data_IF_058657265023
#
_entry.id   IF_058657265023
#
_cell.length_a   1.000
_cell.length_b   1.000
_cell.length_c   1.000
_cell.angle_alpha   90.00
_cell.angle_beta   90.00
_cell.angle_gamma   90.00
#
_symmetry.space_group_name_H-M   'P 1'
#
loop_
_entity.id
_entity.type
_entity.pdbx_description
1 polymer ?
#
# COMPACT_ATOMS: atom_id res chain seq x y z
N UNK A 1 1.83 -5.33 -9.13
CA UNK A 1 2.53 -4.08 -8.52
C UNK A 1 3.41 -5.27 -7.51
N UNK A 2 4.72 -4.97 -7.79
CA UNK A 2 5.85 -6.05 -6.76
C UNK A 2 6.08 -5.01 -5.25
N UNK A 3 6.51 -4.90 -4.15
CA UNK A 3 7.07 -4.57 -3.40
C UNK A 3 8.47 -4.83 -2.63
N UNK A 4 9.49 -4.37 -2.59
CA UNK A 4 10.82 -4.80 -2.13
C UNK A 4 10.97 -4.27 -0.79
N UNK A 5 10.49 -3.24 -0.22
CA UNK A 5 10.77 -2.67 0.97
C UNK A 5 9.35 -1.77 1.68
N UNK A 6 9.61 -1.59 2.79
CA UNK A 6 8.09 -1.24 3.36
C UNK A 6 8.35 -0.45 4.87
N UNK A 7 7.90 0.68 5.04
CA UNK A 7 8.50 1.46 6.01
C UNK A 7 6.80 3.09 6.32
N UNK A 8 6.99 3.11 7.84
CA UNK A 8 5.96 3.86 8.28
C UNK A 8 6.48 4.91 8.56
N UNK A 9 5.51 6.19 7.90
CA UNK A 9 6.07 7.69 8.67
C UNK A 9 4.67 8.44 8.92
N UNK A 10 5.03 8.95 10.05
CA UNK A 10 3.78 10.10 10.12
C UNK A 10 3.91 11.27 9.53
N UNK A 11 2.54 11.41 9.10
CA UNK A 11 2.87 12.64 8.49
C UNK A 11 1.28 13.51 8.95
N UNK A 12 1.88 15.05 8.87
CA UNK A 12 0.30 16.08 9.39
C UNK A 12 -0.37 16.24 8.40
N UNK A 13 -1.48 15.79 7.95
CA UNK A 13 -2.36 16.26 6.78
C UNK A 13 -3.70 16.86 7.67
N UNK A 14 -3.97 18.47 7.07
CA UNK A 14 -5.32 19.21 7.05
C UNK A 14 -6.61 18.03 6.95
N UNK A 15 -7.33 18.19 8.27
CA UNK A 15 -8.81 17.49 8.28
C UNK A 15 -9.51 18.49 7.68
N UNK A 16 -10.18 17.79 6.30
CA UNK A 16 -11.53 18.51 5.44
C UNK A 16 -12.21 18.98 6.32
N UNK A 17 -12.53 18.15 7.19
CA UNK A 17 -14.16 18.94 8.29
C UNK A 17 -13.82 19.70 9.39
N UNK A 18 -12.36 20.05 9.99
CA UNK A 18 -12.09 20.85 10.77
C UNK A 18 -11.01 21.41 10.46
N UNK A 19 -10.59 21.48 9.50
CA UNK A 19 -9.32 22.88 9.10
C UNK A 19 -7.99 22.04 10.15
N UNK A 20 -8.04 21.80 11.27
CA UNK A 20 -7.11 20.87 12.33
C UNK A 20 -6.35 20.31 11.51
N UNK A 21 -4.91 20.46 12.03
CA UNK A 21 -3.81 19.24 11.93
C UNK A 21 -3.95 17.76 12.22
N UNK A 22 -4.48 16.93 11.45
CA UNK A 22 -4.05 15.69 12.09
C UNK A 22 -3.13 14.90 11.75
N UNK A 23 -2.41 14.09 12.71
CA UNK A 23 -1.18 13.37 12.38
C UNK A 23 -1.95 12.01 11.71
N UNK A 24 -1.34 11.21 11.19
CA UNK A 24 -1.57 10.07 10.03
C UNK A 24 -0.38 9.14 10.08
N UNK A 25 -0.25 7.93 10.46
CA UNK A 25 0.36 6.78 10.09
C UNK A 25 0.13 6.61 8.73
N UNK A 26 1.23 6.59 7.99
CA UNK A 26 1.19 6.36 6.75
C UNK A 26 1.94 4.62 5.99
N UNK A 27 2.02 3.68 5.61
CA UNK A 27 2.82 2.47 5.34
C UNK A 27 2.94 3.16 3.80
N UNK A 28 4.42 3.16 3.58
CA UNK A 28 4.73 2.86 2.80
C UNK A 28 5.83 1.82 1.94
N UNK A 29 5.56 1.62 0.52
CA UNK A 29 5.95 0.50 0.43
C UNK A 29 7.16 1.24 -1.39
N UNK A 30 8.39 0.10 -1.10
CA UNK A 30 9.17 0.68 -2.69
C UNK A 30 9.30 -0.36 -3.68
N UNK A 31 8.55 0.15 -4.58
CA UNK A 31 8.18 -0.30 -5.55
C UNK A 31 9.30 -0.60 -7.11
N UNK A 32 9.36 -1.88 -7.04
CA UNK A 32 10.43 -1.71 -8.28
C UNK A 32 9.44 -2.53 -9.43
N UNK A 33 8.64 -3.35 -9.36
CA UNK A 33 7.79 -3.49 -10.56
C UNK A 33 6.71 -3.01 -10.56
N UNK A 34 5.63 -2.52 -11.63
CA UNK A 34 4.66 -2.01 -11.75
C UNK A 34 4.02 -2.58 -13.15
N UNK A 35 2.98 -3.01 -13.08
CA UNK A 35 2.38 -3.79 -14.45
C UNK A 35 3.70 -4.68 -15.60
N UNK A 36 4.56 -4.98 -14.44
CA UNK A 36 5.59 -5.77 -15.45
C UNK A 36 6.72 -4.75 -15.94
N UNK A 37 7.00 -3.58 -15.83
CA UNK A 37 7.71 -2.40 -15.99
C UNK A 37 8.69 -2.35 -14.51
N UNK A 38 9.88 -2.73 -15.12
CA UNK A 38 10.75 -1.80 -14.06
C UNK A 38 10.62 -0.30 -13.78
N UNK A 39 10.62 0.09 -12.25
CA UNK A 39 10.43 1.14 -11.47
C UNK A 39 10.95 1.44 -10.79
N UNK A 40 11.53 2.88 -10.13
CA UNK A 40 11.67 3.22 -8.92
C UNK A 40 11.04 4.09 -8.58
N UNK A 41 9.58 3.76 -7.69
CA UNK A 41 8.47 4.59 -7.32
C UNK A 41 8.10 4.32 -5.78
N UNK A 42 7.79 4.91 -5.01
CA UNK A 42 7.19 4.58 -3.65
C UNK A 42 5.50 4.17 -3.50
N UNK A 43 4.66 3.80 -3.24
CA UNK A 43 3.58 3.88 -2.85
C UNK A 43 3.08 3.89 -1.40
N UNK A 44 1.97 5.19 -1.10
CA UNK A 44 2.16 5.10 0.09
C UNK A 44 0.48 5.03 0.46
N UNK A 45 0.26 4.20 1.30
CA UNK A 45 -0.84 4.01 1.83
C UNK A 45 -1.30 4.58 2.77
N UNK A 46 -2.61 5.29 3.03
CA UNK A 46 -2.79 6.48 4.40
C UNK A 46 -4.43 5.80 4.84
N UNK A 47 -4.93 4.86 4.08
CA UNK A 47 -6.20 3.79 4.28
C UNK A 47 -5.99 2.98 4.83
N UNK A 48 -6.54 3.35 6.77
CA UNK A 48 -6.01 1.79 7.58
C UNK A 48 -7.21 0.85 6.91
N UNK A 49 -7.82 0.91 6.36
CA UNK A 49 -8.50 -0.23 5.53
C UNK A 49 -7.81 -0.62 4.95
N UNK A 50 -6.91 -0.39 3.74
CA UNK A 50 -6.41 -0.75 2.77
C UNK A 50 -4.87 -1.70 3.25
N UNK A 51 -4.36 -0.79 4.32
CA UNK A 51 -3.13 -0.95 5.48
C UNK A 51 -3.88 -2.59 5.97
N UNK A 52 -4.78 -2.42 6.17
CA UNK A 52 -5.18 -4.13 6.99
C UNK A 52 -4.93 -4.86 6.16
N UNK A 53 -5.29 -4.77 4.79
CA UNK A 53 -5.03 -5.89 3.87
C UNK A 53 -3.46 -6.34 3.68
N UNK A 54 -2.59 -5.03 3.99
CA UNK A 54 -0.95 -5.30 3.74
C UNK A 54 -0.58 -6.45 5.01
N UNK A 55 -1.13 -5.91 6.26
CA UNK A 55 -0.62 -6.42 7.63
C UNK A 55 -0.29 -7.96 7.52
N UNK A 56 -1.13 -9.01 7.03
CA UNK A 56 -0.63 -10.84 7.17
C UNK A 56 0.54 -10.63 6.13
N UNK A 57 1.20 -9.49 5.11
CA UNK A 57 2.46 -9.87 4.42
C UNK A 57 3.41 -8.74 4.98
N UNK A 58 3.17 -7.73 5.91
CA UNK A 58 4.12 -7.42 6.14
C UNK A 58 5.35 -8.02 7.46
N UNK A 59 5.01 -9.21 8.24
CA UNK A 59 5.27 -9.76 8.87
C UNK A 59 6.56 -10.15 8.06
N UNK A 60 7.85 -10.51 8.60
CA UNK A 60 8.80 -11.20 7.84
C UNK A 60 9.16 -10.91 6.33
N UNK A 61 8.48 -9.17 6.44
CA UNK A 61 8.43 -9.26 5.31
C UNK A 61 8.10 -10.04 3.25
N UNK A 62 6.92 -11.22 3.69
CA UNK A 62 6.19 -11.80 2.61
C UNK A 62 5.95 -11.11 1.52
N UNK A 63 5.53 -10.21 2.01
CA UNK A 63 5.26 -9.05 0.28
C UNK A 63 5.94 -9.31 -0.53
N UNK A 64 7.57 -9.34 -0.79
CA UNK A 64 8.82 -9.64 -1.67
C UNK A 64 7.90 -10.79 -2.67
N UNK A 65 7.05 -12.05 -1.97
CA UNK A 65 7.31 -12.99 -2.86
C UNK A 65 5.85 -13.04 -3.16
N UNK A 66 5.08 -12.33 -3.39
CA UNK A 66 3.80 -11.40 -4.34
C UNK A 66 4.19 -10.50 -5.30
N UNK A 67 2.94 -10.59 -6.23
CA UNK A 67 2.41 -9.69 -7.14
C UNK A 67 0.96 -9.25 -6.65
N UNK A 68 1.02 -7.68 -6.11
CA UNK A 68 -0.55 -6.96 -5.76
C UNK A 68 -0.93 -6.23 -6.95
N UNK A 69 -2.35 -6.72 -7.16
CA UNK A 69 -3.14 -5.58 -7.75
C UNK A 69 -4.16 -5.05 -7.01
N UNK A 70 -4.16 -3.51 -7.17
CA UNK A 70 -4.87 -3.05 -5.90
C UNK A 70 -5.88 -2.19 -6.81
N UNK A 71 -6.85 -2.08 -6.29
CA UNK A 71 -8.29 -1.67 -7.03
C UNK A 71 -8.86 -0.95 -6.09
N UNK A 72 -9.32 0.34 -6.89
CA UNK A 72 -10.11 1.10 -5.52
C UNK A 72 -11.16 1.07 -6.44
N UNK A 73 -12.14 0.73 -5.05
CA UNK A 73 -13.65 0.85 -5.74
C UNK A 73 -14.38 1.46 -5.23
N UNK A 74 -15.42 2.28 -5.25
CA UNK A 74 -16.28 3.40 -4.93
C UNK A 74 -15.48 4.68 -4.93
N UNK A 75 -16.17 5.67 -4.63
CA UNK A 75 -16.06 7.15 -3.82
C UNK A 75 -16.58 7.59 -2.80
N UNK A 76 -15.77 8.53 -2.34
CA UNK A 76 -16.01 9.35 -1.29
C UNK A 76 -16.52 8.48 -0.10
N UNK A 77 -17.32 8.36 0.45
CA UNK A 77 -17.58 8.08 1.84
C UNK A 77 -17.61 6.30 1.86
N UNK A 78 -17.90 5.73 0.54
CA UNK A 78 -18.20 4.67 0.12
C UNK A 78 -16.85 4.15 -0.44
N UNK A 79 -15.85 4.47 -0.42
CA UNK A 79 -14.54 4.33 -0.59
C UNK A 79 -14.15 2.76 -0.33
N UNK A 80 -13.50 1.87 -1.17
CA UNK A 80 -12.72 0.34 -0.19
C UNK A 80 -11.85 -0.04 -1.39
N UNK A 81 -11.15 -0.85 -1.19
CA UNK A 81 -10.37 -1.06 -1.74
C UNK A 81 -10.45 -3.10 -2.23
N UNK A 82 -10.17 -3.22 -3.46
CA UNK A 82 -9.86 -4.29 -3.79
C UNK A 82 -8.61 -4.87 -3.89
N UNK A 83 -7.93 -5.51 -3.19
CA UNK A 83 -6.54 -6.54 -3.03
C UNK A 83 -6.69 -7.97 -3.82
N UNK A 84 -5.98 -8.38 -4.96
CA UNK A 84 -5.59 -9.56 -5.20
C UNK A 84 -4.34 -9.49 -5.28
N UNK A 85 -3.42 -10.74 -4.67
CA UNK A 85 -2.45 -11.15 -4.28
C UNK A 85 -2.16 -12.77 -4.94
N UNK A 86 -1.06 -12.37 -5.77
CA UNK A 86 -0.62 -13.07 -6.74
C UNK A 86 0.72 -13.73 -6.64
N UNK A 87 1.11 -14.99 -6.25
CA UNK A 87 2.41 -15.44 -5.59
C UNK A 87 3.40 -15.65 -6.85
N UNK A 88 4.55 -14.67 -6.55
CA UNK A 88 5.58 -14.47 -7.47
C UNK A 88 6.58 -16.23 -7.69
N UNK A 89 6.20 -16.71 -9.27
CA UNK A 89 6.96 -17.96 -9.42
C UNK A 89 8.33 -17.68 -8.55
N UNK A 90 8.85 -18.49 -8.07
CA UNK A 90 10.29 -19.19 -7.42
C UNK A 90 11.12 -18.94 -8.60
N UNK A 91 12.07 -17.76 -8.81
CA UNK A 91 13.19 -17.63 -9.97
C UNK A 91 14.34 -18.93 -9.19
N UNK A 92 14.10 -20.04 -9.77
CA UNK A 92 15.29 -21.36 -9.93
C UNK A 92 16.74 -20.42 -10.04
#
# INVERSE_FOLDING_TARGET
MHFTDDYKITRTIANRETGKPKRIESLVFQVDELNGEDVARTFSILSQKLAAHMEPFLKDKRYIGYDFIITQMGEGFLKDWNVQVIRRPETE
#
